data_IF_121151425018
#
_entry.id   IF_121151425018
#
_cell.length_a   1.000
_cell.length_b   1.000
_cell.length_c   1.000
_cell.angle_alpha   90.00
_cell.angle_beta   90.00
_cell.angle_gamma   90.00
#
_symmetry.space_group_name_H-M   'P 1'
#
loop_
_entity.id
_entity.type
_entity.pdbx_description
1 polymer ?
#
# COMPACT_ATOMS: atom_id res chain seq x y z
N UNK A 1 -1.71 7.26 -7.31
CA UNK A 1 -2.81 7.54 -8.05
C UNK A 1 -3.98 7.86 -7.14
N UNK A 2 -4.71 8.50 -6.57
CA UNK A 2 -5.88 8.46 -5.71
C UNK A 2 -7.21 8.28 -5.92
N UNK A 3 -7.37 7.39 -7.17
CA UNK A 3 -8.37 6.62 -7.51
C UNK A 3 -8.70 5.88 -6.78
N UNK A 4 -8.10 4.61 -5.76
CA UNK A 4 -8.39 4.08 -4.74
C UNK A 4 -8.82 2.84 -5.56
N UNK A 5 -8.17 2.21 -7.21
CA UNK A 5 -8.75 1.33 -7.22
C UNK A 5 -7.28 0.94 -8.25
N UNK A 6 -7.66 -0.91 -8.04
CA UNK A 6 -6.53 -1.52 -8.74
C UNK A 6 -5.51 -1.02 -9.89
N UNK A 7 -4.73 -0.58 -9.74
CA UNK A 7 -4.52 -0.09 -11.55
C UNK A 7 -3.56 -1.56 -11.64
N UNK A 8 -2.90 -2.13 -11.58
CA UNK A 8 -2.04 -3.89 -11.51
C UNK A 8 -2.24 -4.79 -10.37
N UNK A 9 -2.11 -6.04 -10.94
CA UNK A 9 -2.02 -7.11 -10.21
C UNK A 9 -1.74 -8.04 -11.35
N UNK A 10 -1.02 -8.91 -10.40
CA UNK A 10 -0.61 -10.64 -10.79
C UNK A 10 -1.69 -10.98 -11.03
N UNK A 11 -1.34 -11.86 -11.61
CA UNK A 11 -2.15 -13.38 -12.33
C UNK A 11 -2.82 -14.38 -11.18
N UNK A 12 -2.10 -14.11 -10.05
CA UNK A 12 -2.97 -14.54 -8.63
C UNK A 12 -4.16 -14.17 -8.06
N UNK A 13 -4.93 -12.96 -8.53
CA UNK A 13 -5.48 -12.48 -8.04
C UNK A 13 -6.48 -12.23 -9.02
N UNK A 14 -7.35 -13.41 -10.20
CA UNK A 14 -8.06 -13.05 -11.31
C UNK A 14 -8.97 -12.03 -10.63
N UNK A 15 -8.97 -11.36 -12.58
CA UNK A 15 -10.36 -9.83 -12.68
C UNK A 15 -9.60 -8.80 -11.32
N UNK A 16 -8.54 -8.83 -10.72
CA UNK A 16 -7.76 -7.84 -9.84
C UNK A 16 -8.19 -6.58 -10.26
N UNK A 17 -7.50 -6.25 -11.64
CA UNK A 17 -7.27 -4.73 -11.96
C UNK A 17 -8.40 -4.74 -12.35
N UNK A 18 -8.48 -3.17 -12.60
CA UNK A 18 -9.76 -2.57 -12.75
C UNK A 18 -10.78 -1.85 -11.60
N UNK A 19 -10.87 -3.11 -10.61
CA UNK A 19 -11.95 -3.56 -9.40
C UNK A 19 -11.84 -1.46 -8.59
N UNK A 20 -12.65 -1.42 -8.35
CA UNK A 20 -12.89 -0.07 -7.53
C UNK A 20 -13.20 -0.20 -6.00
N UNK A 21 -12.18 -0.70 -5.28
CA UNK A 21 -12.54 -1.08 -3.68
C UNK A 21 -12.81 0.02 -2.74
N UNK A 22 -12.11 1.02 -3.35
CA UNK A 22 -12.51 1.84 -2.20
C UNK A 22 -14.02 3.04 -2.30
N UNK A 23 -14.16 2.56 -3.96
CA UNK A 23 -15.92 3.30 -4.03
C UNK A 23 -16.93 2.45 -3.60
N UNK A 24 -16.59 0.85 -3.46
CA UNK A 24 -17.31 0.13 -3.08
C UNK A 24 -17.72 0.13 -1.64
N UNK A 25 -16.67 0.29 -0.83
CA UNK A 25 -16.71 0.47 0.37
C UNK A 25 -17.17 1.55 1.60
N UNK A 26 -16.62 2.38 0.63
CA UNK A 26 -16.96 3.91 0.71
C UNK A 26 -18.38 4.12 0.72
N UNK A 27 -19.04 3.38 -0.41
CA UNK A 27 -20.73 3.42 -0.29
C UNK A 27 -21.30 2.74 0.88
N UNK A 28 -21.00 1.31 0.47
CA UNK A 28 -21.30 0.21 1.18
C UNK A 28 -21.14 0.93 2.95
N UNK A 29 -20.18 1.20 3.54
CA UNK A 29 -20.58 1.67 4.77
C UNK A 29 -20.78 3.34 5.42
N UNK A 30 -20.66 3.92 4.41
CA UNK A 30 -20.95 5.34 4.66
C UNK A 30 -19.43 6.11 4.92
N UNK A 31 -18.55 5.64 5.10
CA UNK A 31 -17.16 5.77 5.56
C UNK A 31 -15.66 6.10 5.17
N UNK A 32 -14.73 7.25 5.30
CA UNK A 32 -13.72 7.57 4.52
C UNK A 32 -12.64 6.00 4.36
N UNK A 33 -12.74 5.97 3.35
CA UNK A 33 -11.98 4.66 2.75
C UNK A 33 -10.85 5.07 1.94
N UNK A 34 -9.39 4.39 2.69
CA UNK A 34 -8.34 4.58 1.82
C UNK A 34 -8.00 2.84 1.55
N UNK A 35 -6.69 3.01 0.36
CA UNK A 35 -6.60 1.65 -0.30
C UNK A 35 -4.91 1.91 -0.90
N UNK A 36 -4.28 0.79 0.36
CA UNK A 36 -2.61 0.84 0.06
C UNK A 36 -2.09 -0.47 -0.41
N UNK A 37 -0.91 -0.29 -0.99
CA UNK A 37 -0.40 -1.65 -1.52
C UNK A 37 -0.02 -2.39 -0.03
N UNK A 38 -0.41 -3.61 0.24
CA UNK A 38 0.38 -4.38 1.24
C UNK A 38 1.49 -3.74 1.75
N UNK A 39 2.70 -4.27 0.59
CA UNK A 39 3.92 -3.98 1.13
C UNK A 39 4.77 -2.14 1.45
N UNK A 40 3.92 -1.40 0.97
CA UNK A 40 3.67 -0.31 1.30
C UNK A 40 2.90 -0.18 2.70
N UNK A 41 1.47 -0.07 3.18
CA UNK A 41 1.23 -0.20 4.55
C UNK A 41 2.11 -0.89 5.82
N UNK A 42 2.68 -2.04 5.08
CA UNK A 42 3.93 -2.45 5.84
C UNK A 42 4.93 -1.33 6.53
N UNK A 43 5.56 -0.81 5.11
CA UNK A 43 6.49 0.27 5.10
C UNK A 43 6.34 1.16 6.53
N UNK A 44 4.86 1.42 6.04
CA UNK A 44 4.34 2.31 6.38
C UNK A 44 4.05 2.20 8.50
N UNK A 45 3.79 0.53 8.63
CA UNK A 45 4.02 0.54 9.80
C UNK A 45 4.59 0.21 10.39
N UNK A 46 6.09 -0.23 10.02
CA UNK A 46 7.42 -0.20 10.29
C UNK A 46 8.04 1.26 10.77
N UNK A 47 7.96 2.03 9.80
CA UNK A 47 8.03 3.77 10.05
C UNK A 47 7.60 4.59 10.93
N UNK A 48 6.41 3.86 11.87
CA UNK A 48 5.30 4.60 12.44
C UNK A 48 5.82 3.87 13.75
N UNK A 49 5.29 2.69 14.04
CA UNK A 49 5.44 2.09 15.11
C UNK A 49 6.37 0.94 15.06
N UNK A 50 7.07 0.32 13.76
CA UNK A 50 8.05 -0.62 14.26
C UNK A 50 9.24 -0.40 14.16
N UNK A 51 10.17 -1.14 13.93
CA UNK A 51 11.98 -0.91 14.31
C UNK A 51 12.13 0.72 13.05
N UNK A 52 11.24 0.80 12.46
CA UNK A 52 11.98 2.11 11.51
C UNK A 52 11.43 3.17 12.17
N UNK A 53 11.05 3.02 12.96
CA UNK A 53 10.20 4.41 14.01
C UNK A 53 11.08 6.00 14.39
N UNK A 54 12.37 5.42 14.50
CA UNK A 54 14.05 6.41 14.54
C UNK A 54 14.77 6.52 13.38
N UNK A 55 13.99 6.22 12.11
CA UNK A 55 15.10 6.60 10.91
C UNK A 55 14.18 7.35 10.34
N UNK A 56 14.75 7.90 9.54
CA UNK A 56 13.85 9.07 8.49
C UNK A 56 14.22 8.99 7.40
N UNK A 57 14.66 7.56 6.87
CA UNK A 57 14.94 6.53 5.44
C UNK A 57 14.58 5.93 5.82
N UNK A 58 13.84 4.73 5.03
CA UNK A 58 13.62 3.15 4.83
C UNK A 58 13.34 2.45 3.97
N UNK A 59 14.25 1.89 3.42
CA UNK A 59 13.74 0.94 2.40
C UNK A 59 13.51 -0.72 2.93
N UNK A 60 11.99 -0.78 2.65
CA UNK A 60 11.87 -1.80 2.56
C UNK A 60 11.67 -2.97 1.23
N UNK A 61 12.05 -4.41 1.53
CA UNK A 61 11.85 -5.05 0.48
C UNK A 61 11.25 -6.60 1.05
N UNK A 62 10.07 -6.78 0.50
CA UNK A 62 9.92 -7.47 0.57
C UNK A 62 10.16 -9.03 -0.46
N UNK A 63 10.29 -10.52 0.01
CA UNK A 63 10.70 -11.55 -1.10
C UNK A 63 9.78 -12.56 -0.48
N UNK A 64 9.20 -12.94 -1.71
CA UNK A 64 8.49 -13.87 -1.56
C UNK A 64 7.98 -14.90 -2.88
N UNK A 65 6.81 -15.02 -2.67
CA UNK A 65 6.26 -15.71 -4.73
C UNK A 65 6.96 -14.91 -5.02
N UNK A 66 6.78 -13.16 -5.21
CA UNK A 66 7.46 -12.20 -6.19
C UNK A 66 8.22 -11.41 -5.51
N UNK A 67 8.84 -10.16 -6.07
CA UNK A 67 8.98 -8.93 -4.72
C UNK A 67 8.58 -7.85 -5.08
N UNK A 68 8.66 -7.31 -3.70
CA UNK A 68 7.64 -5.77 -3.76
C UNK A 68 8.82 -5.18 -2.64
N UNK A 69 8.80 -3.52 -2.52
CA UNK A 69 9.71 -2.71 -2.24
C UNK A 69 8.65 -1.09 -1.82
N UNK A 70 8.99 -1.12 -0.84
CA UNK A 70 8.84 0.95 -0.58
C UNK A 70 9.63 1.48 0.34
N UNK A 71 9.60 2.85 -0.31
CA UNK A 71 10.47 3.56 0.36
C UNK A 71 9.76 4.74 0.99
N UNK A 72 9.92 4.76 2.46
CA UNK A 72 9.61 5.77 3.61
C UNK A 72 11.17 6.88 3.87
N UNK A 73 10.17 8.36 3.25
CA UNK A 73 11.30 9.49 4.00
C UNK A 73 10.73 10.33 4.51
N UNK A 74 11.16 10.79 5.62
CA UNK A 74 10.86 11.62 6.60
C UNK A 74 9.21 11.18 7.44
N UNK A 75 9.04 9.71 7.59
CA UNK A 75 7.76 9.16 7.68
C UNK A 75 6.63 9.04 6.92
N UNK A 76 7.00 9.42 5.29
CA UNK A 76 6.29 9.47 4.65
C UNK A 76 6.67 8.68 3.23
N UNK A 77 5.44 8.07 3.10
CA UNK A 77 5.53 7.03 2.02
C UNK A 77 6.26 7.80 0.38
N UNK A 78 7.15 7.20 -0.70
CA UNK A 78 7.17 7.93 -1.87
C UNK A 78 6.56 6.87 -2.90
N UNK A 79 5.89 7.48 -3.29
CA UNK A 79 5.08 6.91 -4.70
C UNK A 79 5.48 7.90 -5.96
N UNK A 80 5.75 6.78 -6.96
CA UNK A 80 5.37 7.31 -8.26
C UNK A 80 4.57 7.83 -9.20
#
# INVERSE_FOLDING_TARGET
TDSGAITSATDLIKNWTGTDLKNYFQNEYALPTFLLNDVHAHALGEANWGVGKNYRTILSVAVGTGMGGAFIQDGHLLQG
#
